data_IF_713553872241
#
_entry.id   IF_713553872241
#
_cell.length_a   1.000
_cell.length_b   1.000
_cell.length_c   1.000
_cell.angle_alpha   90.00
_cell.angle_beta   90.00
_cell.angle_gamma   90.00
#
_symmetry.space_group_name_H-M   'P 1'
#
loop_
_entity.id
_entity.type
_entity.pdbx_description
1 polymer ?
#
# COMPACT_ATOMS: atom_id res chain seq x y z
N UNK A 1 -20.00 -4.67 5.16
CA UNK A 1 -18.77 -4.50 4.64
C UNK A 1 -18.88 -4.80 3.12
N UNK A 2 -19.08 -5.92 2.85
CA UNK A 2 -18.76 -6.06 0.99
C UNK A 2 -19.90 -4.94 0.03
N UNK A 3 -21.03 -4.82 0.97
CA UNK A 3 -21.97 -4.04 0.42
C UNK A 3 -21.89 -2.41 0.36
N UNK A 4 -20.76 -1.82 1.47
CA UNK A 4 -20.06 -0.83 1.41
C UNK A 4 -19.06 -0.48 -0.09
N UNK A 5 -18.18 -1.36 0.16
CA UNK A 5 -16.87 -1.96 -0.17
C UNK A 5 -17.30 -1.50 -1.74
N UNK A 6 -18.74 -2.25 -2.09
CA UNK A 6 -18.54 -2.23 -3.84
C UNK A 6 -19.76 -0.86 -4.26
N UNK A 7 -20.30 -0.76 -3.40
CA UNK A 7 -20.86 0.91 -3.48
C UNK A 7 -19.87 1.67 -4.19
N UNK A 8 -18.60 1.97 -2.93
CA UNK A 8 -17.60 2.92 -2.86
C UNK A 8 -16.47 2.66 -4.33
N UNK A 9 -16.50 1.22 -5.08
CA UNK A 9 -15.95 0.88 -5.89
C UNK A 9 -16.93 1.17 -7.43
N UNK A 10 -17.59 1.13 -7.01
CA UNK A 10 -18.70 1.59 -8.17
C UNK A 10 -18.71 2.83 -8.26
N UNK A 11 -19.29 3.78 -7.37
CA UNK A 11 -18.92 5.59 -7.51
C UNK A 11 -17.61 5.80 -7.88
N UNK A 12 -16.23 4.84 -7.74
CA UNK A 12 -15.17 5.39 -8.45
C UNK A 12 -15.16 5.42 -9.85
N UNK A 13 -15.37 3.83 -10.28
CA UNK A 13 -15.73 3.50 -11.83
C UNK A 13 -16.80 4.58 -12.49
N UNK A 14 -17.70 4.68 -11.80
CA UNK A 14 -18.72 5.49 -12.29
C UNK A 14 -17.87 7.82 -12.98
N UNK A 15 -16.94 7.73 -11.47
CA UNK A 15 -16.41 8.80 -11.34
C UNK A 15 -15.22 9.01 -12.79
N UNK A 16 -14.22 7.82 -12.91
CA UNK A 16 -13.65 7.68 -13.75
C UNK A 16 -14.01 7.39 -15.62
N UNK A 17 -15.36 7.23 -15.53
CA UNK A 17 -16.07 7.39 -16.86
C UNK A 17 -16.52 8.61 -17.09
N UNK A 18 -17.01 9.33 -16.33
CA UNK A 18 -17.40 10.85 -16.38
C UNK A 18 -16.93 11.84 -17.02
N UNK A 19 -15.35 11.49 -15.84
CA UNK A 19 -14.54 12.51 -15.94
C UNK A 19 -13.34 11.71 -16.62
N UNK A 20 -13.06 11.79 -18.00
CA UNK A 20 -11.87 11.75 -19.04
C UNK A 20 -10.35 11.50 -17.96
N UNK A 21 -10.25 10.82 -16.99
CA UNK A 21 -9.38 10.62 -16.75
C UNK A 21 -8.08 10.17 -17.50
N UNK A 22 -7.12 10.74 -17.33
CA UNK A 22 -6.02 10.91 -18.22
C UNK A 22 -4.55 9.74 -17.85
N UNK A 23 -3.82 8.81 -18.10
CA UNK A 23 -2.94 7.85 -17.22
C UNK A 23 -2.67 8.73 -15.75
N UNK A 24 -2.30 7.95 -14.92
CA UNK A 24 -2.12 8.83 -13.39
C UNK A 24 -0.94 9.58 -13.95
N UNK A 25 -0.76 10.84 -12.86
CA UNK A 25 0.58 11.82 -13.71
C UNK A 25 1.67 10.55 -13.23
N UNK A 26 2.94 11.22 -13.83
CA UNK A 26 4.00 10.73 -13.45
C UNK A 26 4.79 11.64 -12.38
N UNK A 27 4.89 11.08 -11.08
CA UNK A 27 5.69 12.08 -9.94
C UNK A 27 5.77 13.56 -9.95
N UNK A 28 4.96 13.72 -8.89
CA UNK A 28 5.24 15.28 -8.63
C UNK A 28 6.51 15.50 -7.54
N UNK A 29 7.49 16.15 -7.78
CA UNK A 29 8.22 16.42 -6.49
C UNK A 29 8.66 17.36 -5.65
N UNK A 30 6.40 17.35 -5.07
CA UNK A 30 6.56 18.63 -4.38
C UNK A 30 7.09 18.35 -2.63
N UNK A 31 8.09 19.61 -2.34
CA UNK A 31 8.12 19.87 -0.79
C UNK A 31 7.34 19.83 0.24
N UNK A 32 7.94 18.74 1.85
CA UNK A 32 6.95 18.88 2.50
C UNK A 32 6.20 19.50 3.14
N UNK A 33 5.79 20.99 3.09
CA UNK A 33 5.21 21.96 3.83
C UNK A 33 4.14 22.39 3.34
N UNK A 34 3.41 21.93 1.75
CA UNK A 34 2.42 22.66 1.05
C UNK A 34 1.27 21.27 1.09
N UNK A 35 1.64 20.13 1.86
CA UNK A 35 0.76 18.65 1.27
C UNK A 35 -0.59 19.24 2.34
N UNK A 36 -0.88 20.33 3.41
CA UNK A 36 -2.12 20.97 3.62
C UNK A 36 -3.15 21.48 3.18
N UNK A 37 -2.59 22.03 1.79
CA UNK A 37 -3.36 22.10 0.57
C UNK A 37 -4.84 21.44 0.36
N UNK A 38 -6.19 21.94 0.65
CA UNK A 38 -7.42 21.58 0.07
C UNK A 38 -7.58 20.35 -0.76
N UNK A 39 -8.07 19.31 -0.37
CA UNK A 39 -8.73 18.47 -1.34
C UNK A 39 -9.40 19.12 -2.33
N UNK A 40 -8.86 19.44 -3.38
CA UNK A 40 -9.98 19.92 -4.64
C UNK A 40 -11.17 19.40 -4.80
N UNK A 41 -12.23 19.84 -5.04
CA UNK A 41 -14.19 19.22 -5.33
C UNK A 41 -14.05 18.28 -6.39
N UNK A 42 -13.57 17.59 -6.57
CA UNK A 42 -13.41 16.15 -7.39
C UNK A 42 -14.10 14.97 -5.96
N UNK A 43 -14.62 13.71 -6.80
CA UNK A 43 -14.97 12.64 -6.13
C UNK A 43 -14.21 11.90 -5.11
N UNK A 44 -14.56 12.09 -3.55
CA UNK A 44 -14.15 11.93 -2.10
C UNK A 44 -13.09 10.82 -2.35
N UNK A 45 -13.05 10.03 -2.99
CA UNK A 45 -11.98 8.31 -3.03
C UNK A 45 -11.01 9.07 -3.80
N UNK A 46 -10.95 9.81 -4.84
CA UNK A 46 -9.99 10.13 -5.44
C UNK A 46 -9.00 10.84 -5.23
N UNK A 47 -9.45 12.31 -4.51
CA UNK A 47 -9.12 13.29 -3.64
C UNK A 47 -8.13 12.26 -2.71
N UNK A 48 -8.78 11.36 -1.96
CA UNK A 48 -8.46 10.41 -0.58
C UNK A 48 -7.15 9.90 -1.27
N UNK A 49 -6.97 9.50 -2.51
CA UNK A 49 -6.03 8.05 -3.20
C UNK A 49 -4.95 8.97 -3.69
N UNK A 50 -4.99 10.80 -3.91
CA UNK A 50 -4.20 11.52 -4.25
C UNK A 50 -3.26 11.84 -3.76
N UNK A 51 -4.13 12.01 -2.25
CA UNK A 51 -3.56 12.56 -1.12
C UNK A 51 -2.56 11.62 -0.38
N UNK A 52 -3.41 9.77 -0.76
CA UNK A 52 -2.06 9.02 0.54
C UNK A 52 -1.66 8.75 -0.86
N UNK A 53 -1.00 8.66 -1.97
CA UNK A 53 -0.19 8.79 -3.11
C UNK A 53 1.07 9.56 -2.68
N UNK A 54 0.76 11.18 -2.69
CA UNK A 54 1.84 11.99 -2.16
C UNK A 54 2.41 11.57 -0.98
N UNK A 55 1.90 11.31 0.43
CA UNK A 55 2.43 10.73 1.34
C UNK A 55 3.25 9.31 1.25
N UNK A 56 2.81 8.65 0.38
CA UNK A 56 3.54 7.38 0.19
C UNK A 56 5.08 7.71 -0.79
N UNK A 57 4.72 8.55 -1.36
CA UNK A 57 6.04 9.08 -2.45
C UNK A 57 7.00 9.59 -1.45
N UNK A 58 6.39 10.98 -0.50
CA UNK A 58 7.37 11.27 0.49
C UNK A 58 8.12 10.32 1.82
N UNK A 59 7.45 9.27 2.06
CA UNK A 59 7.63 8.27 2.71
C UNK A 59 8.74 7.15 1.52
N UNK A 60 8.49 6.78 0.57
CA UNK A 60 9.16 6.32 -0.21
C UNK A 60 11.13 6.86 -0.55
N UNK A 61 10.73 8.31 -0.44
CA UNK A 61 12.24 9.08 -0.41
C UNK A 61 13.10 8.89 1.09
N UNK A 62 12.11 8.67 2.23
CA UNK A 62 12.66 9.13 3.66
C UNK A 62 13.63 7.64 3.71
N UNK A 63 12.52 6.20 3.29
CA UNK A 63 12.93 4.85 3.33
C UNK A 63 14.28 5.00 2.67
N UNK A 64 14.54 5.73 1.18
CA UNK A 64 15.30 5.46 0.22
C UNK A 64 16.30 5.88 0.85
N UNK A 65 16.80 7.22 1.39
CA UNK A 65 17.71 7.63 2.10
C UNK A 65 17.95 7.22 3.36
N UNK A 66 17.25 6.88 4.20
CA UNK A 66 17.86 6.27 5.18
C UNK A 66 18.58 4.45 5.02
N UNK A 67 17.94 3.73 3.43
CA UNK A 67 18.64 2.59 3.50
C UNK A 67 20.01 2.87 2.92
N UNK A 68 20.46 4.17 2.01
CA UNK A 68 21.13 4.41 1.63
C UNK A 68 22.51 4.43 2.73
N UNK A 69 22.03 5.34 3.59
CA UNK A 69 22.78 5.93 5.00
C UNK A 69 23.20 5.13 5.64
N UNK A 70 22.18 3.49 6.34
CA UNK A 70 23.02 2.47 6.56
C UNK A 70 23.54 1.50 5.71
N UNK A 71 23.36 1.08 4.69
CA UNK A 71 23.91 0.29 3.66
C UNK A 71 24.74 0.77 2.78
N UNK A 72 25.10 2.09 2.93
CA UNK A 72 25.99 2.99 1.86
C UNK A 72 25.32 3.36 0.58
N UNK A 73 25.79 4.34 -0.05
CA UNK A 73 25.50 5.11 -1.08
C UNK A 73 24.88 3.77 -2.62
N UNK A 74 25.25 2.84 -2.10
CA UNK A 74 25.48 1.84 -3.64
C UNK A 74 24.84 0.88 -3.34
N UNK A 75 23.83 0.92 -2.21
CA UNK A 75 22.83 -0.14 -1.91
C UNK A 75 21.49 -0.57 -2.67
N UNK A 76 21.30 -1.43 -3.26
CA UNK A 76 20.31 -2.39 -4.35
C UNK A 76 19.21 -1.60 -3.34
N UNK A 77 18.28 -1.17 -4.32
CA UNK A 77 17.12 -0.96 -3.58
C UNK A 77 16.20 -1.39 -4.55
N UNK A 78 15.07 -2.28 -4.63
CA UNK A 78 14.36 -3.30 -5.67
C UNK A 78 12.69 -2.46 -5.03
N UNK A 79 11.96 -1.68 -5.99
CA UNK A 79 10.68 -1.40 -5.48
C UNK A 79 9.79 -2.06 -6.33
N UNK A 80 8.80 -2.89 -5.36
CA UNK A 80 7.80 -3.42 -6.27
C UNK A 80 6.21 -2.48 -5.67
N UNK A 81 5.93 -1.60 -6.92
CA UNK A 81 4.55 -1.70 -6.73
C UNK A 81 3.20 -2.19 -5.98
N UNK A 82 2.76 -2.15 -4.98
CA UNK A 82 1.58 -2.92 -4.51
C UNK A 82 0.10 -2.09 -4.97
N UNK A 83 -0.71 -2.42 -5.35
CA UNK A 83 -1.85 -1.26 -5.67
C UNK A 83 -2.56 -1.25 -4.40
N UNK A 84 -3.00 0.02 -3.85
CA UNK A 84 -3.67 -0.23 -2.40
C UNK A 84 -5.09 1.03 -2.74
N UNK A 85 -5.88 0.63 -2.25
CA UNK A 85 -6.81 1.98 -2.18
C UNK A 85 -7.33 2.48 -0.72
N UNK A 86 -7.46 3.60 -0.60
CA UNK A 86 -7.70 4.20 0.49
C UNK A 86 -9.06 5.42 0.26
N UNK A 87 -9.64 5.40 1.69
CA UNK A 87 -10.69 6.59 1.88
C UNK A 87 -10.25 7.24 3.47
N UNK A 88 -11.07 8.32 3.61
CA UNK A 88 -11.17 8.50 4.69
C UNK A 88 -12.08 8.15 5.88
N UNK A 89 -11.96 7.98 6.63
CA UNK A 89 -12.66 8.34 8.07
C UNK A 89 -13.18 9.32 8.38
N UNK A 90 -14.37 9.33 9.25
CA UNK A 90 -14.56 10.52 9.61
C UNK A 90 -13.86 11.29 10.41
N UNK A 91 -12.86 11.02 11.42
CA UNK A 91 -11.42 11.82 11.44
C UNK A 91 -10.99 12.53 10.66
N UNK A 92 -10.68 12.28 9.34
CA UNK A 92 -10.57 12.35 8.17
C UNK A 92 -8.96 11.71 7.94
N UNK A 93 -8.51 10.76 8.68
CA UNK A 93 -7.70 9.69 8.58
C UNK A 93 -7.70 8.49 8.14
N UNK A 94 -6.23 8.20 7.30
CA UNK A 94 -6.63 7.20 6.07
C UNK A 94 -6.73 5.92 6.81
N UNK A 95 -7.83 5.19 5.75
CA UNK A 95 -8.34 3.72 5.91
C UNK A 95 -8.11 3.17 5.15
N UNK A 96 -7.31 2.03 4.55
CA UNK A 96 -7.88 1.26 3.37
C UNK A 96 -9.10 0.74 3.51
N UNK A 97 -9.39 0.50 1.70
CA UNK A 97 -10.76 0.28 1.16
C UNK A 97 -10.98 -0.74 1.33
N UNK A 98 -9.82 -1.61 1.04
CA UNK A 98 -9.95 -2.91 0.33
C UNK A 98 -8.94 -3.52 1.39
N UNK A 99 -9.12 -4.68 1.51
CA UNK A 99 -8.05 -5.95 2.42
C UNK A 99 -6.74 -5.11 1.77
N UNK A 100 -5.46 -4.52 2.81
CA UNK A 100 -4.64 -4.08 2.05
C UNK A 100 -3.41 -5.00 1.88
N UNK A 101 -2.95 -5.40 0.80
CA UNK A 101 -1.90 -6.35 0.16
C UNK A 101 -0.58 -5.83 0.72
N UNK A 102 -0.05 -4.71 1.38
CA UNK A 102 0.70 -4.44 1.99
C UNK A 102 0.92 -4.97 3.05
N UNK A 103 -0.06 -5.35 4.02
CA UNK A 103 -0.02 -5.84 5.22
C UNK A 103 0.12 -7.55 4.89
N UNK A 104 1.09 -7.41 4.28
CA UNK A 104 1.68 -8.56 4.02
C UNK A 104 2.30 -9.39 4.70
N UNK A 105 2.27 -10.84 5.37
CA UNK A 105 3.16 -11.60 6.21
C UNK A 105 4.51 -12.08 5.50
N UNK A 106 5.61 -12.10 5.07
CA UNK A 106 6.78 -12.50 4.90
C UNK A 106 6.95 -13.61 5.53
N UNK A 107 7.52 -14.89 4.98
CA UNK A 107 7.96 -16.35 5.33
C UNK A 107 9.16 -16.62 4.57
N UNK A 108 10.17 -16.41 4.22
CA UNK A 108 11.59 -16.60 3.72
C UNK A 108 10.34 -15.68 1.55
N UNK A 109 10.39 -17.06 1.01
CA UNK A 109 10.62 -17.04 -0.70
C UNK A 109 9.03 -16.76 -0.39
N UNK A 110 8.28 -17.40 0.46
CA UNK A 110 6.60 -16.77 0.51
C UNK A 110 5.74 -15.96 1.04
N UNK A 111 5.06 -15.22 0.08
CA UNK A 111 4.24 -14.02 1.15
C UNK A 111 2.92 -14.54 0.82
N UNK A 112 2.09 -14.43 2.10
CA UNK A 112 1.10 -14.38 2.60
C UNK A 112 0.41 -12.89 2.75
N UNK A 113 -0.38 -12.68 1.73
CA UNK A 113 -0.94 -11.41 0.99
C UNK A 113 -2.60 -11.40 1.23
N UNK A 114 -2.72 -10.33 1.94
CA UNK A 114 -4.60 -10.28 1.91
C UNK A 114 -5.26 -10.19 1.01
N UNK A 115 -6.21 -10.55 0.48
CA UNK A 115 -6.83 -10.41 -1.03
C UNK A 115 -7.43 -9.29 -0.67
N UNK A 116 -7.40 -8.47 -1.93
CA UNK A 116 -7.73 -7.53 -2.32
C UNK A 116 -9.53 -7.65 -2.70
N UNK A 117 -9.86 -8.44 -2.86
CA UNK A 117 -11.32 -8.94 -3.40
C UNK A 117 -11.89 -8.51 -4.76
N UNK A 118 -10.62 -8.03 -5.07
CA UNK A 118 -10.49 -7.24 -6.76
C UNK A 118 -10.07 -8.27 -7.31
N UNK A 119 -10.27 -9.37 -8.03
CA UNK A 119 -9.39 -9.78 -9.16
C UNK A 119 -8.47 -9.09 -9.98
N UNK A 120 -9.04 -7.75 -10.68
CA UNK A 120 -7.64 -7.47 -11.32
C UNK A 120 -6.39 -6.92 -10.53
N UNK A 121 -7.11 -6.30 -9.41
CA UNK A 121 -6.22 -6.01 -8.00
C UNK A 121 -5.34 -7.34 -7.88
N UNK A 122 -5.78 -8.67 -7.48
CA UNK A 122 -5.09 -9.66 -7.14
C UNK A 122 -3.99 -9.92 -8.32
N UNK A 123 -4.34 -9.48 -9.35
CA UNK A 123 -3.05 -10.46 -10.63
C UNK A 123 -2.47 -9.49 -10.52
N UNK A 124 -3.04 -8.02 -10.61
CA UNK A 124 -1.47 -7.23 -10.45
C UNK A 124 -0.55 -7.45 -9.12
N UNK A 125 -0.99 -7.74 -8.19
CA UNK A 125 -0.36 -8.17 -6.93
C UNK A 125 0.44 -9.10 -6.88
N UNK A 126 0.11 -10.04 -7.62
CA UNK A 126 1.07 -11.69 -7.91
C UNK A 126 1.68 -11.35 -9.06
N UNK A 127 1.75 -10.62 -9.88
CA UNK A 127 2.20 -9.84 -11.28
C UNK A 127 3.87 -9.32 -11.02
N UNK A 128 3.44 -8.20 -9.94
CA UNK A 128 4.70 -7.38 -9.60
C UNK A 128 5.58 -8.22 -8.03
N UNK A 129 4.93 -9.06 -7.40
CA UNK A 129 5.12 -9.68 -6.50
C UNK A 129 6.41 -10.82 -6.70
N UNK A 130 5.55 -11.25 -8.16
CA UNK A 130 6.01 -12.71 -8.50
C UNK A 130 7.60 -12.37 -9.56
N UNK A 131 7.09 -11.22 -10.38
CA UNK A 131 8.53 -10.88 -11.05
C UNK A 131 9.58 -10.47 -9.72
N UNK A 132 9.68 -9.70 -9.01
CA UNK A 132 10.76 -9.52 -7.42
C UNK A 132 11.32 -11.04 -6.89
N UNK A 133 10.74 -11.88 -7.58
CA UNK A 133 10.90 -13.83 -7.18
C UNK A 133 10.24 -14.36 -6.11
N UNK A 134 9.04 -13.43 -5.42
CA UNK A 134 8.31 -14.33 -4.45
C UNK A 134 7.28 -15.60 -4.59
N UNK A 135 6.33 -16.28 -4.27
CA UNK A 135 5.68 -17.07 -4.11
C UNK A 135 4.61 -16.33 -3.76
N UNK A 136 3.34 -15.71 -4.13
CA UNK A 136 2.05 -15.11 -3.43
C UNK A 136 0.96 -16.31 -3.57
N UNK A 137 0.70 -16.38 -1.62
CA UNK A 137 -0.61 -16.93 -1.34
C UNK A 137 -1.67 -15.66 -0.91
N UNK A 138 -2.93 -15.63 -1.62
CA UNK A 138 -3.64 -14.90 -1.19
C UNK A 138 -4.33 -15.77 -0.36
N UNK A 139 -4.78 -14.47 0.92
CA UNK A 139 -5.79 -14.87 2.17
C UNK A 139 -7.13 -14.40 2.22
N UNK A 140 -8.47 -14.59 2.37
CA UNK A 140 -9.43 -13.93 2.44
C UNK A 140 -9.55 -13.61 4.24
N UNK A 141 -8.87 -12.03 4.19
CA UNK A 141 -8.59 -11.54 5.71
C UNK A 141 -9.95 -10.67 5.93
N UNK A 142 -10.98 -10.91 5.49
CA UNK A 142 -11.73 -9.51 5.55
C UNK A 142 -12.25 -9.15 6.96
N UNK A 143 -12.92 -10.34 7.59
CA UNK A 143 -12.71 -10.81 9.33
C UNK A 143 -11.82 -9.74 9.83
N UNK A 144 -10.67 -9.57 9.61
CA UNK A 144 -9.91 -8.71 10.39
C UNK A 144 -9.94 -7.33 9.72
N UNK A 145 -9.76 -7.37 8.25
CA UNK A 145 -10.23 -5.96 7.82
C UNK A 145 -11.07 -4.76 8.00
N UNK A 146 -12.27 -5.44 8.63
CA UNK A 146 -13.41 -4.73 9.19
C UNK A 146 -13.08 -4.30 10.64
N UNK A 147 -12.22 -5.06 11.37
CA UNK A 147 -11.79 -4.63 12.46
C UNK A 147 -10.51 -3.35 12.73
N UNK A 148 -10.17 -3.38 11.30
CA UNK A 148 -9.05 -2.36 11.26
C UNK A 148 -7.77 -2.90 11.33
N UNK A 149 -7.85 -3.82 11.25
CA UNK A 149 -6.64 -4.68 11.26
C UNK A 149 -6.43 -5.57 9.75
N UNK A 150 -5.19 -6.37 9.48
CA UNK A 150 -4.95 -6.91 8.73
C UNK A 150 -4.06 -8.46 8.59
N UNK A 151 -3.91 -9.16 8.38
CA UNK A 151 -2.63 -10.62 8.77
C UNK A 151 -1.69 -10.18 9.39
N UNK A 152 -1.15 -9.33 8.64
CA UNK A 152 0.54 -9.15 9.84
C UNK A 152 0.28 -8.28 10.91
N UNK A 153 -1.23 -7.24 11.40
CA UNK A 153 -1.08 -6.94 12.47
C UNK A 153 -1.79 -8.36 13.37
N UNK A 154 -2.72 -9.24 12.92
CA UNK A 154 -2.97 -10.31 13.74
C UNK A 154 -1.98 -11.34 14.21
N UNK A 155 -0.49 -11.26 13.65
CA UNK A 155 0.19 -12.23 13.07
C UNK A 155 1.90 -11.72 13.92
N UNK A 156 2.35 -12.77 14.29
CA UNK A 156 3.75 -12.24 14.64
C UNK A 156 4.48 -13.53 13.91
N UNK A 157 6.27 -12.95 13.62
CA UNK A 157 6.39 -14.27 13.46
C UNK A 157 8.05 -14.48 13.66
N UNK A 158 8.45 -15.29 15.18
CA UNK A 158 9.76 -15.66 15.04
C UNK A 158 10.71 -16.11 13.98
N UNK A 159 11.64 -14.91 13.95
CA UNK A 159 12.83 -15.17 13.01
C UNK A 159 14.28 -15.57 13.01
N UNK A 160 15.03 -16.57 12.83
CA UNK A 160 16.75 -16.85 12.64
C UNK A 160 17.16 -15.33 13.16
N UNK A 161 17.71 -15.30 14.10
CA UNK A 161 18.84 -14.31 13.89
C UNK A 161 19.97 -14.33 12.95
N UNK A 162 20.79 -12.94 12.13
CA UNK A 162 21.75 -12.64 11.58
C UNK A 162 22.87 -13.39 12.53
N UNK A 163 23.72 -13.96 11.39
CA UNK A 163 24.80 -14.12 11.86
C UNK A 163 25.78 -13.40 12.71
N UNK A 164 25.95 -13.48 14.10
CA UNK A 164 26.49 -12.09 14.81
C UNK A 164 27.65 -11.52 14.09
N UNK A 165 27.21 -10.12 13.88
CA UNK A 165 28.17 -8.64 13.96
C UNK A 165 28.37 -7.85 15.05
N UNK A 166 27.11 -8.04 16.16
CA UNK A 166 27.17 -7.15 17.03
C UNK A 166 27.59 -7.56 18.30
N UNK A 167 28.87 -6.51 18.71
CA UNK A 167 29.64 -6.73 19.98
C UNK A 167 28.79 -6.71 20.77
N UNK A 168 28.81 -7.58 22.01
CA UNK A 168 28.44 -8.07 22.90
C UNK A 168 28.68 -6.97 23.90
N UNK A 169 27.71 -6.76 24.61
CA UNK A 169 28.05 -5.59 25.41
C UNK A 169 29.23 -5.80 26.57
#
# INVERSE_FOLDING_TARGET
ALGRIQRRLADLLLWQRTHRVGPLPEHSEAPLREVGGAAEAGEPLVGANTWAADIIALARERVRRAVRAWHGPEAKIVEVPVPALFERDEEGLATALLPNSVNLQVLGTDLVVPDPLVPALRDEVARGLGQAGFRVHFLKSLTYHVGGGQLRCASKVLRTPAPASWPSP
#
